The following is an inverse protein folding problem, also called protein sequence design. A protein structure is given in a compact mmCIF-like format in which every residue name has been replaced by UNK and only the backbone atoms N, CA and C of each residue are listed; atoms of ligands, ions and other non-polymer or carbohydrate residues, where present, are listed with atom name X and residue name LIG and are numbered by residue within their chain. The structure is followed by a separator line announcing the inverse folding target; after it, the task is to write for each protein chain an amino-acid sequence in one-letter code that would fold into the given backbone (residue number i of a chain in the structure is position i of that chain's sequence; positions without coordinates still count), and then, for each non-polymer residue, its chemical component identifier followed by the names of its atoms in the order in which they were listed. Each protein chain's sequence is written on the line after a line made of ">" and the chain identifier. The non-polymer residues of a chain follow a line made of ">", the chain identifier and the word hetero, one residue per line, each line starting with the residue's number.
data_IF_806564276808
#
_entry.id   IF_806564276808
#
_cell.length_a   1.000
_cell.length_b   1.000
_cell.length_c   1.000
_cell.angle_alpha   90.00
_cell.angle_beta   90.00
_cell.angle_gamma   90.00
#
_symmetry.space_group_name_H-M   'P 1'
#
loop_
_entity.id
_entity.type
_entity.pdbx_description
1 polymer ?
#
# COMPACT_ATOMS: atom_id res chain seq x y z
N UNK A 1 -28.59 -43.01 51.69
CA UNK A 1 -28.39 -41.93 50.90
C UNK A 1 -27.17 -42.10 50.13
N UNK A 2 -27.44 -42.35 48.75
CA UNK A 2 -26.00 -42.38 47.45
C UNK A 2 -26.33 -41.26 46.99
N UNK A 3 -25.42 -40.72 46.86
CA UNK A 3 -25.32 -39.11 45.73
C UNK A 3 -24.81 -39.97 44.58
N UNK A 4 -25.32 -39.57 43.68
CA UNK A 4 -25.09 -40.13 41.98
C UNK A 4 -25.07 -39.22 41.55
N UNK A 5 -23.70 -38.84 41.46
CA UNK A 5 -22.57 -38.07 40.55
C UNK A 5 -22.64 -38.16 39.12
N UNK A 6 -23.46 -37.36 38.19
CA UNK A 6 -23.94 -37.19 37.01
C UNK A 6 -22.81 -36.39 36.55
N UNK A 7 -21.73 -37.33 36.07
CA UNK A 7 -20.75 -36.18 34.87
C UNK A 7 -21.08 -35.56 33.83
N UNK A 8 -21.45 -35.21 33.56
CA UNK A 8 -22.22 -34.44 32.56
C UNK A 8 -20.67 -34.34 31.22
N UNK A 9 -20.08 -35.80 30.40
CA UNK A 9 -19.07 -35.23 29.46
C UNK A 9 -19.84 -34.25 28.58
N UNK A 10 -19.39 -33.68 28.69
CA UNK A 10 -19.27 -32.02 27.94
C UNK A 10 -18.36 -33.05 26.74
N UNK A 11 -18.69 -33.82 25.50
CA UNK A 11 -17.72 -34.12 24.10
C UNK A 11 -18.57 -32.78 23.31
N UNK A 12 -17.46 -31.58 23.92
CA UNK A 12 -17.52 -30.79 22.34
C UNK A 12 -17.10 -31.46 20.96
N UNK A 13 -18.00 -30.98 20.22
CA UNK A 13 -18.06 -32.08 19.13
C UNK A 13 -17.15 -30.74 18.21
N UNK A 14 -16.19 -31.10 17.59
CA UNK A 14 -15.09 -30.19 17.39
C UNK A 14 -16.18 -30.14 15.78
N UNK A 15 -16.65 -29.33 15.21
CA UNK A 15 -17.07 -29.33 14.21
C UNK A 15 -16.24 -29.17 12.99
N UNK A 16 -16.71 -29.78 12.24
CA UNK A 16 -15.30 -30.57 10.97
C UNK A 16 -15.75 -29.22 10.04
N UNK A 17 -14.53 -28.24 10.02
CA UNK A 17 -14.44 -27.20 9.07
C UNK A 17 -14.48 -27.82 7.85
N UNK A 18 -15.45 -27.47 7.10
CA UNK A 18 -15.58 -27.73 6.00
C UNK A 18 -14.70 -27.52 4.80
N UNK A 19 -13.57 -27.97 4.65
CA UNK A 19 -12.43 -27.41 3.45
C UNK A 19 -13.05 -26.61 2.33
N UNK A 20 -12.76 -25.48 1.81
CA UNK A 20 -12.83 -24.91 0.92
C UNK A 20 -11.65 -24.53 0.23
N UNK A 21 -11.86 -24.65 -1.74
CA UNK A 21 -10.79 -24.36 -2.65
C UNK A 21 -9.48 -23.11 -2.00
N UNK A 22 -9.98 -22.34 -1.36
CA UNK A 22 -9.41 -20.76 -1.25
C UNK A 22 -8.75 -20.66 0.15
N UNK A 23 -9.15 -21.96 1.23
CA UNK A 23 -8.56 -22.28 2.13
C UNK A 23 -6.91 -23.26 1.90
N UNK A 24 -6.56 -23.30 0.51
CA UNK A 24 -5.60 -23.30 0.33
C UNK A 24 -4.24 -22.25 -0.01
N UNK A 25 -4.67 -21.60 0.05
CA UNK A 25 -4.42 -20.08 -0.33
C UNK A 25 -4.22 -19.24 1.57
N UNK A 26 -5.62 -19.35 2.20
CA UNK A 26 -5.79 -18.27 3.03
C UNK A 26 -7.16 -18.58 3.57
N UNK A 27 -7.23 -18.90 5.06
CA UNK A 27 -8.58 -18.82 5.85
C UNK A 27 -9.62 -18.34 5.63
N UNK A 28 -9.38 -17.18 5.08
CA UNK A 28 -10.51 -16.22 5.13
C UNK A 28 -10.43 -15.49 3.58
N UNK A 29 -11.50 -15.91 2.69
CA UNK A 29 -11.90 -16.19 1.59
C UNK A 29 -11.22 -14.54 1.02
N UNK A 30 -11.10 -14.33 -0.05
CA UNK A 30 -10.59 -12.98 -0.71
C UNK A 30 -8.75 -11.82 -0.11
N UNK A 31 -8.69 -12.75 0.65
CA UNK A 31 -7.39 -12.54 1.31
C UNK A 31 -6.07 -13.05 0.82
N UNK A 32 -5.11 -12.73 0.37
CA UNK A 32 -3.83 -12.78 -0.01
C UNK A 32 -3.27 -14.00 0.37
N UNK A 33 -2.36 -14.74 -0.69
CA UNK A 33 -1.69 -15.72 0.02
C UNK A 33 -0.60 -15.35 1.08
N UNK A 34 -0.15 -15.78 1.75
CA UNK A 34 0.70 -15.27 2.98
C UNK A 34 0.47 -13.84 3.45
N UNK A 35 -0.70 -13.40 3.56
CA UNK A 35 -0.86 -12.46 4.33
C UNK A 35 -1.70 -12.40 5.74
N UNK A 36 -1.43 -11.67 6.96
CA UNK A 36 -2.10 -11.65 7.73
C UNK A 36 -3.31 -11.03 7.62
N UNK A 37 -4.34 -11.01 7.20
CA UNK A 37 -5.69 -10.53 7.14
C UNK A 37 -7.24 -10.92 7.59
N UNK A 38 -7.65 -9.77 7.90
CA UNK A 38 -9.39 -9.98 8.92
C UNK A 38 -10.07 -10.68 7.39
N UNK A 39 -11.50 -11.47 7.69
CA UNK A 39 -12.51 -11.69 7.09
C UNK A 39 -13.22 -10.41 6.38
N UNK A 40 -13.06 -9.10 7.00
CA UNK A 40 -14.01 -7.98 6.34
C UNK A 40 -13.13 -7.69 5.61
N UNK A 41 -11.72 -7.49 5.35
CA UNK A 41 -10.59 -6.56 4.04
C UNK A 41 -10.48 -7.98 2.92
N UNK A 42 -10.72 -9.16 3.55
CA UNK A 42 -10.66 -10.38 2.57
C UNK A 42 -11.92 -9.85 1.68
N UNK A 43 -13.18 -9.84 2.14
CA UNK A 43 -14.43 -9.59 1.32
C UNK A 43 -14.30 -8.06 0.82
N UNK A 44 -13.80 -6.98 0.78
CA UNK A 44 -13.42 -5.58 0.52
C UNK A 44 -12.37 -5.78 -0.98
N UNK A 45 -11.33 -6.76 -0.72
CA UNK A 45 -10.30 -7.34 -1.48
C UNK A 45 -11.27 -7.89 -2.17
N UNK A 46 -11.57 -8.57 -1.96
CA UNK A 46 -12.61 -9.94 -3.27
C UNK A 46 -13.18 -9.03 -4.01
N UNK A 47 -14.14 -7.76 -3.53
CA UNK A 47 -14.81 -7.05 -4.25
C UNK A 47 -14.05 -6.61 -5.25
N UNK A 48 -12.87 -5.76 -4.92
CA UNK A 48 -12.30 -5.23 -5.82
C UNK A 48 -11.08 -6.16 -7.11
N UNK A 49 -10.74 -7.05 -6.52
CA UNK A 49 -10.28 -7.99 -7.34
C UNK A 49 -11.64 -8.31 -8.78
N UNK A 50 -12.57 -8.41 -7.81
CA UNK A 50 -13.93 -9.16 -8.73
C UNK A 50 -14.39 -8.24 -9.63
N UNK A 51 -13.91 -6.75 -8.93
CA UNK A 51 -14.76 -5.98 -10.74
C UNK A 51 -13.61 -6.15 -11.47
N UNK A 52 -12.14 -6.46 -11.44
CA UNK A 52 -11.01 -6.48 -12.05
C UNK A 52 -11.01 -7.69 -13.45
N UNK A 53 -11.38 -8.92 -12.55
CA UNK A 53 -11.52 -9.63 -13.53
C UNK A 53 -12.83 -10.14 -14.03
N UNK A 54 -14.19 -9.57 -14.03
CA UNK A 54 -15.41 -10.21 -14.36
C UNK A 54 -15.20 -9.65 -15.93
N UNK A 55 -14.49 -8.85 -16.72
CA UNK A 55 -14.99 -9.31 -17.95
C UNK A 55 -15.58 -7.71 -18.57
N UNK A 56 -16.09 -6.91 -17.30
CA UNK A 56 -17.35 -6.56 -17.76
C UNK A 56 -17.24 -5.27 -18.53
N UNK A 57 -17.93 -4.56 -18.87
CA UNK A 57 -17.91 -3.96 -19.78
C UNK A 57 -17.18 -2.32 -19.76
N UNK A 58 -17.35 -2.06 -18.80
CA UNK A 58 -16.46 -0.99 -18.02
C UNK A 58 -15.90 -1.52 -16.65
N UNK A 59 -15.05 -1.43 -16.47
CA UNK A 59 -14.26 -2.10 -14.84
C UNK A 59 -14.26 -0.89 -14.38
N UNK A 60 -13.59 -0.13 -15.09
CA UNK A 60 -12.39 1.14 -14.25
C UNK A 60 -14.00 2.29 -13.81
N UNK A 61 -14.94 2.20 -14.34
CA UNK A 61 -16.00 2.81 -14.08
C UNK A 61 -16.60 2.38 -12.68
N UNK A 62 -16.63 1.04 -12.32
CA UNK A 62 -16.74 0.32 -11.47
C UNK A 62 -16.17 0.91 -10.32
N UNK A 63 -14.42 0.36 -10.35
CA UNK A 63 -13.40 0.62 -10.07
C UNK A 63 -13.35 1.90 -8.96
N UNK A 64 -13.64 3.09 -10.16
CA UNK A 64 -14.20 4.58 -9.46
C UNK A 64 -15.32 4.58 -8.27
N UNK A 65 -16.46 3.78 -8.66
CA UNK A 65 -17.46 3.82 -7.73
C UNK A 65 -16.90 2.99 -6.57
N UNK A 66 -16.15 1.77 -6.38
CA UNK A 66 -16.01 1.03 -5.18
C UNK A 66 -15.23 2.01 -4.47
N UNK A 67 -14.38 2.52 -5.39
CA UNK A 67 -13.08 3.16 -4.83
C UNK A 67 -13.82 4.94 -3.69
N UNK A 68 -15.14 5.43 -4.62
CA UNK A 68 -15.93 6.35 -3.55
C UNK A 68 -16.58 5.66 -2.34
N UNK A 69 -16.25 4.55 -2.05
CA UNK A 69 -17.62 3.94 -1.13
C UNK A 69 -16.24 3.29 -0.08
N UNK A 70 -15.19 2.69 -0.66
CA UNK A 70 -14.38 2.22 0.85
C UNK A 70 -12.98 2.30 0.19
N UNK A 71 -12.42 3.35 -0.89
CA UNK A 71 -10.82 3.94 -1.19
C UNK A 71 -10.61 2.82 -1.99
N UNK A 72 -9.28 2.97 -2.27
CA UNK A 72 -8.05 2.13 -3.00
C UNK A 72 -7.07 1.37 -1.80
N UNK A 73 -6.68 0.14 -2.34
CA UNK A 73 -5.27 -0.34 -2.04
C UNK A 73 -4.67 0.36 -1.86
N UNK A 74 -3.46 1.35 -0.73
CA UNK A 74 -2.40 2.01 -0.43
C UNK A 74 -1.65 1.00 -0.04
N UNK A 75 -0.56 0.95 -0.57
CA UNK A 75 0.65 0.18 0.14
C UNK A 75 1.27 0.94 0.82
N UNK A 76 1.78 0.74 2.35
CA UNK A 76 2.61 1.60 3.63
C UNK A 76 3.30 0.98 4.28
N UNK A 77 3.99 0.96 4.86
CA UNK A 77 4.58 0.17 5.75
C UNK A 77 3.90 0.24 7.07
N UNK A 78 4.14 -1.02 7.47
CA UNK A 78 3.46 -1.13 8.94
C UNK A 78 4.23 -1.72 10.00
N UNK A 79 4.59 -0.63 11.17
CA UNK A 79 5.66 -1.43 12.63
C UNK A 79 4.89 -2.58 12.95
N UNK A 80 5.44 -2.79 14.30
CA UNK A 80 5.39 -3.98 15.14
C UNK A 80 3.73 -3.99 15.60
N UNK A 81 2.95 -2.29 15.65
CA UNK A 81 2.02 -2.63 16.43
C UNK A 81 1.11 -2.99 15.32
N UNK A 82 1.26 -2.89 13.44
CA UNK A 82 0.24 -2.79 12.94
C UNK A 82 -0.24 -4.14 12.98
N UNK A 83 0.28 -5.47 13.32
CA UNK A 83 -0.70 -6.72 13.46
C UNK A 83 -1.75 -7.21 14.40
N UNK A 84 -1.89 -5.90 14.98
CA UNK A 84 -3.40 -6.19 15.85
C UNK A 84 -4.41 -5.09 15.33
N UNK A 85 -4.12 -4.57 13.82
CA UNK A 85 -5.28 -3.96 13.15
C UNK A 85 -5.54 -4.61 12.33
N UNK A 86 -7.32 -5.01 12.53
CA UNK A 86 -8.09 -5.71 11.34
C UNK A 86 -8.26 -4.98 10.28
N UNK A 87 -8.29 -3.78 10.19
CA UNK A 87 -8.58 -3.28 9.09
C UNK A 87 -7.35 -3.09 7.89
N UNK A 88 -6.03 -3.43 8.46
CA UNK A 88 -4.32 -4.22 7.60
C UNK A 88 -4.93 -5.43 6.61
N UNK A 89 -3.96 -5.56 5.31
CA UNK A 89 -3.85 -6.85 4.90
C UNK A 89 -1.76 -6.83 5.11
N UNK A 90 -1.36 -7.73 5.57
CA UNK A 90 -0.19 -7.15 6.35
C UNK A 90 0.73 -8.51 5.74
N UNK A 91 1.71 -8.37 5.19
CA UNK A 91 2.99 -9.06 4.65
C UNK A 91 4.06 -8.67 5.27
N UNK A 92 4.58 -9.50 5.76
CA UNK A 92 5.71 -9.86 6.18
C UNK A 92 6.90 -9.52 5.39
N UNK A 93 8.51 -8.14 5.58
CA UNK A 93 8.77 -7.99 4.86
C UNK A 93 9.55 -8.78 4.45
N UNK A 94 10.05 -8.90 3.24
CA UNK A 94 11.21 -9.85 2.19
C UNK A 94 12.48 -9.27 3.00
N UNK A 95 13.16 -8.41 3.40
CA UNK A 95 13.99 -7.84 3.49
C UNK A 95 14.62 -8.08 5.49
N UNK A 96 15.44 -8.98 4.97
CA UNK A 96 16.32 -9.29 6.44
C UNK A 96 16.36 -8.07 7.43
N UNK A 97 16.52 -6.90 7.26
CA UNK A 97 17.01 -5.70 7.60
C UNK A 97 15.68 -5.55 8.83
N UNK A 98 14.21 -5.63 8.03
CA UNK A 98 13.25 -5.23 8.38
C UNK A 98 12.92 -6.50 9.71
N UNK A 99 13.26 -7.76 9.52
CA UNK A 99 12.98 -8.97 10.65
C UNK A 99 13.88 -9.19 11.58
N UNK A 100 14.68 -8.39 11.80
CA UNK A 100 15.83 -8.25 12.85
C UNK A 100 15.37 -8.26 14.38
N UNK A 101 15.73 -9.51 15.32
CA UNK A 101 15.29 -8.92 16.40
C UNK A 101 15.13 -7.98 17.34
N UNK A 102 17.11 -7.52 17.26
CA UNK A 102 17.31 -6.27 17.56
C UNK A 102 16.99 -5.27 17.61
N UNK A 103 16.12 -5.04 16.31
CA UNK A 103 15.74 -3.74 15.01
C UNK A 103 13.90 -3.65 15.63
N UNK A 104 13.35 -2.04 15.36
CA UNK A 104 12.22 -2.66 14.89
C UNK A 104 11.98 -3.22 13.48
N UNK A 105 10.78 -3.67 13.90
CA UNK A 105 10.15 -4.82 12.70
C UNK A 105 9.08 -4.27 12.03
N UNK A 106 9.35 -4.07 10.14
CA UNK A 106 8.71 -3.44 9.71
C UNK A 106 8.21 -4.85 8.61
N UNK A 107 6.45 -4.56 8.61
CA UNK A 107 6.17 -4.95 7.71
C UNK A 107 5.63 -4.51 6.03
N UNK A 108 4.92 -4.84 5.01
CA UNK A 108 4.40 -4.35 4.00
C UNK A 108 2.80 -4.35 4.13
N UNK A 109 2.25 -3.65 4.33
CA UNK A 109 0.77 -3.59 4.65
C UNK A 109 -0.19 -2.58 3.13
N UNK A 110 -1.16 -3.21 3.23
CA UNK A 110 -2.30 -2.67 2.06
C UNK A 110 -3.13 -2.13 3.25
N UNK A 111 -3.94 -1.31 2.65
CA UNK A 111 -5.31 -0.80 3.41
C UNK A 111 -6.16 -0.15 2.46
N UNK A 112 -7.07 0.14 2.59
CA UNK A 112 -8.03 0.58 1.85
C UNK A 112 -8.45 1.63 2.15
N UNK A 113 -7.92 3.16 1.32
CA UNK A 113 -8.66 4.63 1.74
C UNK A 113 -8.68 5.55 0.81
N UNK A 114 -10.05 6.68 1.14
CA UNK A 114 -10.28 7.33 0.22
C UNK A 114 -8.55 8.77 0.03
N UNK A 115 -8.40 8.79 1.02
CA UNK A 115 -7.46 9.62 1.81
C UNK A 115 -6.41 9.08 2.24
N UNK A 116 -5.05 9.61 1.89
CA UNK A 116 -3.59 9.12 2.24
C UNK A 116 -3.54 9.92 3.84
N UNK A 117 -3.92 11.31 3.99
CA UNK A 117 -3.37 12.29 4.63
C UNK A 117 -4.24 11.53 5.84
N UNK A 118 -5.43 10.81 6.06
CA UNK A 118 -6.18 10.23 7.03
C UNK A 118 -5.50 9.24 8.02
N UNK A 119 -4.35 8.43 7.37
CA UNK A 119 -3.41 7.52 7.91
C UNK A 119 -2.61 8.34 8.82
N UNK A 120 -2.19 9.62 8.71
CA UNK A 120 -0.98 10.84 9.02
C UNK A 120 -1.28 10.07 10.89
N UNK A 121 -0.18 10.39 11.29
CA UNK A 121 -0.44 10.10 12.77
C UNK A 121 -0.50 8.71 13.50
N UNK A 122 -1.09 7.82 12.76
CA UNK A 122 -1.21 6.25 12.91
C UNK A 122 -0.02 5.84 13.32
N UNK A 123 0.05 5.08 14.62
CA UNK A 123 1.14 4.49 15.49
C UNK A 123 1.77 3.78 14.50
N UNK A 124 1.07 2.92 14.32
CA UNK A 124 1.21 1.35 13.85
C UNK A 124 2.18 1.55 12.14
N UNK A 125 1.39 2.56 11.20
CA UNK A 125 1.66 3.05 9.93
C UNK A 125 2.88 4.40 9.75
N UNK A 126 3.73 3.66 8.79
CA UNK A 126 4.75 5.20 8.35
C UNK A 126 4.00 4.83 7.00
N UNK A 127 3.99 6.23 6.48
CA UNK A 127 3.74 6.76 5.33
C UNK A 127 4.81 7.37 4.27
N UNK A 128 5.51 6.83 3.59
CA UNK A 128 5.96 6.76 2.65
C UNK A 128 6.57 8.31 2.52
N UNK A 129 7.50 9.37 2.35
CA UNK A 129 8.17 10.69 1.70
C UNK A 129 9.29 10.38 0.55
N UNK A 130 8.67 11.73 -0.07
CA UNK A 130 9.89 11.74 -1.07
C UNK A 130 10.60 13.56 -1.30
N UNK A 131 11.50 13.71 -1.81
CA UNK A 131 11.53 15.29 -2.07
C UNK A 131 11.54 14.79 -3.45
N UNK A 132 10.66 16.56 -3.50
CA UNK A 132 10.18 17.07 -5.34
C UNK A 132 11.13 18.32 -5.03
N UNK A 133 11.64 17.98 -6.49
CA UNK A 133 13.10 19.31 -6.29
C UNK A 133 12.55 19.69 -7.89
N UNK A 134 12.14 21.16 -8.10
CA UNK A 134 11.73 21.62 -9.83
C UNK A 134 12.94 22.50 -9.76
N UNK A 135 13.03 23.79 -10.46
CA UNK A 135 13.85 24.79 -10.60
C UNK A 135 14.24 25.51 -9.65
N UNK A 136 13.04 25.75 -9.27
CA UNK A 136 13.14 26.87 -8.18
C UNK A 136 12.08 26.25 -6.83
N UNK A 137 11.95 25.38 -6.45
CA UNK A 137 11.40 25.06 -5.01
C UNK A 137 11.94 23.85 -5.11
N UNK A 138 12.23 23.29 -3.65
CA UNK A 138 12.17 21.83 -3.11
C UNK A 138 10.90 21.95 -2.01
N UNK A 139 10.26 20.50 -2.27
CA UNK A 139 9.17 20.05 -1.14
C UNK A 139 9.58 18.53 -1.20
N UNK A 140 8.74 18.42 0.18
CA UNK A 140 8.59 17.13 0.62
C UNK A 140 7.08 16.64 0.68
N UNK A 141 6.63 15.49 0.07
CA UNK A 141 5.28 15.01 -0.26
C UNK A 141 5.48 13.70 -0.16
N UNK A 142 4.32 13.54 0.60
CA UNK A 142 3.95 11.83 0.85
C UNK A 142 3.44 11.10 -0.71
N UNK A 143 4.19 9.49 -0.46
CA UNK A 143 4.18 9.02 -1.84
C UNK A 143 3.41 7.52 -1.47
N UNK A 144 3.50 6.94 -2.59
CA UNK A 144 3.18 5.56 -1.85
C UNK A 144 4.23 4.42 -2.01
N UNK A 145 4.23 3.28 -0.98
CA UNK A 145 5.57 2.85 -0.81
C UNK A 145 5.52 1.35 -2.50
N UNK A 146 7.07 1.62 -3.03
CA UNK A 146 6.90 0.63 -3.63
C UNK A 146 7.09 1.17 -5.48
N UNK A 147 6.17 2.01 -5.52
CA UNK A 147 6.33 2.56 -6.92
C UNK A 147 6.49 4.42 -6.86
N UNK A 148 7.42 4.22 -7.50
CA UNK A 148 7.43 6.10 -8.55
C UNK A 148 6.34 6.49 -9.50
N UNK A 149 5.88 8.00 -9.51
CA UNK A 149 4.79 8.04 -10.01
C UNK A 149 5.21 8.25 -10.98
N UNK A 150 4.09 8.13 -12.55
CA UNK A 150 5.03 8.29 -13.74
C UNK A 150 5.21 9.54 -14.77
N UNK A 151 4.01 10.19 -13.86
CA UNK A 151 4.17 11.93 -14.19
C UNK A 151 3.35 13.07 -13.11
N UNK A 152 3.78 14.19 -13.11
CA UNK A 152 3.08 15.21 -12.12
C UNK A 152 2.32 16.19 -13.26
N UNK A 153 1.38 16.77 -11.92
CA UNK A 153 0.31 17.92 -12.73
C UNK A 153 0.13 18.57 -11.74
N UNK A 154 1.06 19.86 -11.48
CA UNK A 154 0.76 21.10 -10.03
C UNK A 154 0.77 20.24 -8.89
N UNK A 155 -0.07 19.87 -8.24
CA UNK A 155 -0.30 19.60 -7.22
C UNK A 155 -0.93 17.74 -7.10
N UNK A 156 -0.50 16.94 -8.35
CA UNK A 156 -1.50 15.33 -8.48
C UNK A 156 0.08 14.73 -8.74
N UNK A 157 0.54 13.82 -8.36
CA UNK A 157 1.24 12.73 -8.21
C UNK A 157 0.13 11.15 -9.16
N UNK A 158 1.00 11.52 -10.76
CA UNK A 158 -0.01 10.20 -11.32
C UNK A 158 0.24 8.88 -11.39
N UNK A 159 0.71 7.88 -10.97
CA UNK A 159 0.66 6.37 -10.28
C UNK A 159 -0.08 5.53 -11.84
N UNK A 160 0.77 4.41 -12.07
CA UNK A 160 -0.03 3.07 -12.93
C UNK A 160 -0.08 2.03 -12.33
N UNK A 161 -1.59 2.02 -11.85
CA UNK A 161 -1.48 0.28 -10.84
C UNK A 161 -2.18 -0.71 -11.91
N UNK A 162 -1.82 -2.02 -11.36
CA UNK A 162 -2.85 -2.98 -11.94
C UNK A 162 -3.04 -4.24 -10.89
N UNK A 163 -4.20 -4.58 -11.40
CA UNK A 163 -4.84 -5.79 -10.82
C UNK A 163 -5.53 -6.91 -11.60
N UNK A 164 -4.51 -7.95 -11.50
CA UNK A 164 -5.50 -8.95 -12.32
C UNK A 164 -5.94 -8.75 -13.66
N UNK A 165 -4.48 -8.21 -14.44
CA UNK A 165 -4.70 -7.75 -15.77
C UNK A 165 -5.19 -6.45 -16.19
N UNK A 166 -5.98 -5.85 -15.13
CA UNK A 166 -6.30 -4.57 -15.66
C UNK A 166 -5.41 -3.33 -15.20
N UNK A 167 -4.88 -2.90 -15.92
CA UNK A 167 -4.26 -1.07 -15.51
C UNK A 167 -5.39 -0.26 -15.38
N UNK A 168 -4.93 0.76 -14.32
CA UNK A 168 -5.61 1.51 -14.19
C UNK A 168 -4.63 3.21 -13.69
N UNK A 169 -5.16 4.72 -13.96
CA UNK A 169 -4.32 5.39 -13.12
C UNK A 169 -4.96 5.49 -11.53
N UNK A 170 -3.93 6.01 -11.03
CA UNK A 170 -4.30 6.82 -9.88
C UNK A 170 -3.59 8.06 -9.20
N UNK A 171 -4.41 8.70 -9.33
CA UNK A 171 -4.14 10.36 -8.61
C UNK A 171 -3.95 10.25 -7.03
N UNK A 172 -2.86 10.72 -7.09
CA UNK A 172 -2.82 11.19 -5.43
C UNK A 172 -2.34 12.67 -5.46
N UNK A 173 -3.56 13.28 -4.95
CA UNK A 173 -2.93 14.85 -4.28
C UNK A 173 -2.19 15.23 -3.15
N UNK A 174 -1.68 16.11 -3.12
CA UNK A 174 -0.60 16.51 -2.32
C UNK A 174 -1.97 16.75 -0.79
N UNK A 175 -2.94 16.78 -0.89
CA UNK A 175 -4.03 16.41 0.24
C UNK A 175 -3.98 15.25 0.65
N UNK A 176 -3.64 14.75 -0.15
CA UNK A 176 -3.75 13.03 -0.06
C UNK A 176 -4.83 12.43 -0.23
N UNK A 177 -6.09 13.08 -1.34
CA UNK A 177 -7.08 12.86 -2.10
C UNK A 177 -6.64 11.50 -3.07
N UNK A 178 -7.25 10.25 -3.12
CA UNK A 178 -7.12 9.43 -3.88
C UNK A 178 -7.93 9.36 -5.01
N UNK A 179 -8.41 9.39 -6.38
CA UNK A 179 -8.38 8.86 -7.20
C UNK A 179 -8.42 7.74 -8.61
N UNK A 180 -8.92 6.64 -8.46
CA UNK A 180 -8.97 5.89 -9.75
C UNK A 180 -9.07 6.65 -11.19
N UNK A 181 -8.51 6.75 -11.84
CA UNK A 181 -8.50 7.27 -13.50
C UNK A 181 -8.21 6.57 -14.27
N UNK A 182 -8.24 6.76 -15.96
CA UNK A 182 -7.67 6.49 -17.02
C UNK A 182 -5.90 6.28 -16.51
N UNK A 183 -5.64 5.25 -16.94
CA UNK A 183 -4.30 5.88 -17.16
C UNK A 183 -3.77 6.87 -18.09
N UNK A 184 -3.02 7.61 -17.32
CA UNK A 184 -2.45 8.92 -18.26
C UNK A 184 -1.68 8.55 -19.91
N UNK A 185 -1.85 8.98 -20.81
CA UNK A 185 -0.85 9.12 -21.99
C UNK A 185 0.42 9.98 -21.88
N UNK A 186 1.51 9.63 -21.63
CA UNK A 186 2.51 10.45 -21.52
C UNK A 186 3.78 9.75 -22.58
N UNK A 187 4.39 11.16 -22.65
CA UNK A 187 5.55 10.92 -23.78
C UNK A 187 6.60 10.51 -23.42
N UNK A 188 7.24 10.93 -21.99
CA UNK A 188 7.95 11.27 -21.36
C UNK A 188 7.80 10.39 -19.80
N UNK A 189 8.08 8.84 -20.13
CA UNK A 189 8.55 8.41 -18.88
C UNK A 189 9.57 8.68 -17.95
N UNK A 190 9.05 7.97 -16.72
CA UNK A 190 10.63 9.02 -15.69
C UNK A 190 11.40 7.93 -16.19
N UNK A 191 12.79 8.24 -15.72
CA UNK A 191 14.31 7.51 -15.88
C UNK A 191 15.01 8.26 -14.12
N UNK A 192 15.84 7.07 -13.96
CA UNK A 192 16.62 7.25 -13.16
C UNK A 192 17.99 8.19 -13.41
N UNK A 193 18.60 8.92 -12.59
CA UNK A 193 19.24 10.29 -12.30
C UNK A 193 19.88 10.23 -10.89
N UNK A 194 20.97 10.66 -10.82
CA UNK A 194 21.86 10.80 -10.04
C UNK A 194 21.01 11.69 -8.65
N UNK A 195 21.32 11.41 -7.57
CA UNK A 195 20.39 12.56 -6.89
C UNK A 195 21.37 13.56 -5.75
N UNK A 196 21.38 14.51 -6.62
CA UNK A 196 22.10 15.68 -6.20
C UNK A 196 21.86 15.95 -4.29
N UNK A 197 23.61 16.49 -4.10
CA UNK A 197 23.77 16.59 -2.68
C UNK A 197 22.92 17.01 -2.13
N UNK A 198 22.28 18.31 -2.63
CA UNK A 198 21.17 19.08 -1.63
C UNK A 198 19.90 18.09 -1.51
N UNK A 199 19.12 17.65 -2.48
CA UNK A 199 18.53 16.94 -2.55
C UNK A 199 18.49 15.17 -1.36
N UNK A 200 19.53 14.84 -1.12
CA UNK A 200 20.48 13.98 -0.20
C UNK A 200 20.35 14.64 1.15
N UNK A 201 20.44 15.52 1.16
CA UNK A 201 20.56 16.28 2.74
C UNK A 201 19.13 16.43 3.01
N UNK A 202 18.32 17.23 2.19
CA UNK A 202 17.04 16.96 2.71
C UNK A 202 16.43 15.65 2.74
N UNK A 203 16.76 14.30 2.20
CA UNK A 203 16.05 13.29 2.34
C UNK A 203 16.25 12.72 3.85
N UNK A 204 17.55 13.25 4.53
CA UNK A 204 18.30 12.49 5.40
C UNK A 204 17.02 12.77 6.71
N UNK A 205 16.18 14.24 7.35
CA UNK A 205 15.68 14.30 8.26
C UNK A 205 14.29 13.06 7.98
N UNK A 206 13.60 12.67 6.71
CA UNK A 206 12.88 12.01 6.42
C UNK A 206 12.73 10.30 6.77
N UNK A 207 13.97 10.44 6.71
CA UNK A 207 14.90 8.98 7.23
C UNK A 207 14.81 8.78 9.22
N UNK A 208 13.12 8.82 9.55
CA UNK A 208 13.15 8.58 10.82
C UNK A 208 13.97 7.02 11.33
N UNK A 209 13.42 6.31 10.53
CA UNK A 209 13.55 4.96 10.65
C UNK A 209 14.78 4.03 10.40
N UNK A 210 16.49 4.41 10.39
CA UNK A 210 17.53 3.71 10.20
C UNK A 210 17.41 2.21 9.43
N UNK A 211 16.59 1.31 9.67
CA UNK A 211 16.61 0.46 9.05
C UNK A 211 15.36 0.01 8.51
N UNK A 212 14.69 0.81 7.89
CA UNK A 212 13.34 1.00 6.93
C UNK A 212 13.94 0.96 6.08
N UNK A 213 14.81 1.99 5.48
CA UNK A 213 15.74 2.08 3.98
C UNK A 213 17.24 2.05 4.23
N UNK A 214 17.65 0.96 3.07
CA UNK A 214 18.83 0.19 2.69
C UNK A 214 19.63 2.03 2.06
N UNK A 215 18.32 2.91 1.41
CA UNK A 215 19.76 3.89 0.84
C UNK A 215 18.51 5.02 -0.19
N UNK A 216 18.97 6.02 -0.50
CA UNK A 216 17.89 6.86 -1.40
C UNK A 216 18.18 6.68 -3.36
N UNK A 217 17.56 6.42 -3.71
CA UNK A 217 17.69 6.94 -5.58
C UNK A 217 16.63 7.98 -5.88
N UNK A 218 16.77 8.42 -7.23
CA UNK A 218 16.24 9.88 -7.44
C UNK A 218 15.64 9.35 -9.14
N UNK A 219 14.48 9.68 -9.08
CA UNK A 219 14.06 9.59 -10.84
C UNK A 219 13.39 11.12 -11.23
N UNK A 220 13.80 11.47 -12.40
CA UNK A 220 13.05 12.32 -13.19
C UNK A 220 12.02 12.18 -13.39
N UNK A 221 10.94 12.81 -13.10
CA UNK A 221 9.71 12.81 -13.60
C UNK A 221 8.86 14.14 -14.28
N UNK A 222 8.42 13.52 -15.48
CA UNK A 222 7.85 14.53 -16.39
C UNK A 222 6.83 15.60 -15.50
N UNK A 223 6.75 16.81 -15.58
CA UNK A 223 6.02 17.40 -14.85
C UNK A 223 4.73 18.42 -16.49
N UNK A 224 3.77 17.43 -16.51
CA UNK A 224 2.44 17.86 -17.39
C UNK A 224 2.10 19.11 -17.55
N UNK A 225 2.31 20.22 -16.23
CA UNK A 225 1.82 21.76 -16.77
C UNK A 225 3.43 22.18 -16.95
N UNK A 226 4.31 22.00 -16.71
CA UNK A 226 5.65 22.84 -17.46
C UNK A 226 6.46 22.28 -18.62
N UNK A 227 5.70 21.39 -18.44
CA UNK A 227 6.67 20.45 -19.96
C UNK A 227 8.23 20.34 -19.64
N UNK A 228 8.14 19.78 -18.54
CA UNK A 228 9.85 19.66 -17.87
C UNK A 228 10.10 18.73 -17.32
N UNK A 229 10.78 18.16 -16.78
CA UNK A 229 11.62 17.30 -15.50
C UNK A 229 11.65 17.82 -14.61
N UNK A 230 11.30 17.28 -13.55
CA UNK A 230 11.14 17.57 -11.89
C UNK A 230 11.79 16.34 -11.31
N UNK A 231 13.05 16.59 -10.21
CA UNK A 231 13.48 15.24 -9.64
C UNK A 231 13.10 15.09 -8.66
N UNK A 232 12.63 13.95 -8.48
CA UNK A 232 12.11 12.93 -7.12
C UNK A 232 12.59 12.42 -6.56
N UNK A 233 13.29 12.14 -5.45
CA UNK A 233 13.74 11.36 -4.13
C UNK A 233 13.17 10.54 -3.68
N UNK A 234 13.41 9.41 -3.13
CA UNK A 234 12.73 8.40 -2.83
C UNK A 234 13.62 7.30 -1.83
N UNK A 235 13.27 6.95 -0.70
CA UNK A 235 13.72 5.89 0.03
C UNK A 235 13.33 4.63 -1.16
N UNK A 236 14.76 3.49 -1.06
CA UNK A 236 14.12 1.86 -1.21
C UNK A 236 14.95 1.41 0.06
N UNK A 237 13.57 0.38 0.38
CA UNK A 237 14.45 -0.84 1.00
C UNK A 237 14.89 -2.38 0.09
N UNK A 238 15.20 -3.24 0.89
CA UNK A 238 15.58 -4.08 -0.22
C UNK A 238 13.91 -4.82 -0.68
N UNK A 239 13.93 -5.11 -2.02
CA UNK A 239 13.28 -5.92 -2.76
C UNK A 239 13.07 -7.74 -3.07
#
# INVERSE_FOLDING_TARGET
>A
MKLLFFLFSFTLGAAEVKFLPHMVEHQNIGCPTNAKCSKKMGIIRQQWVSIAKAGTKKPLNKLKSFASSYGVPIPLWGKSGAEKNKDLIIWDSPCSNHNNEELERFSIVNIFSKNLKSLEGKSDLIIPKSILKNRTHTRALNVLRGDAPIALRGDILYYIKEVEGLYYGLELKTSGQLRVVKVPKISNYPHEVTCSKEILEQMKPLQKHANLHKGIYCKNIWDLNTSSYSTMAFGWSCH
#
